data_IF_284402465940
#
_entry.id   IF_284402465940
#
_cell.length_a   1.000
_cell.length_b   1.000
_cell.length_c   1.000
_cell.angle_alpha   90.00
_cell.angle_beta   90.00
_cell.angle_gamma   90.00
#
_symmetry.space_group_name_H-M   'P 1'
#
loop_
_entity.id
_entity.type
_entity.pdbx_description
1 polymer ?
#
# COMPACT_ATOMS: atom_id res chain seq x y z
N UNK A 1 -23.06 6.07 14.65
CA UNK A 1 -21.51 4.89 14.46
C UNK A 1 -20.93 5.51 13.07
N UNK A 2 -19.46 6.20 13.21
CA UNK A 2 -18.67 5.45 12.23
C UNK A 2 -18.03 4.77 12.04
N UNK A 3 -18.12 3.81 10.83
CA UNK A 3 -17.51 2.69 10.35
C UNK A 3 -16.24 2.58 10.39
N UNK A 4 -15.06 1.65 10.88
CA UNK A 4 -13.64 1.67 10.29
C UNK A 4 -13.62 1.55 9.06
N UNK A 5 -12.70 2.51 8.28
CA UNK A 5 -12.59 2.32 7.41
C UNK A 5 -11.17 2.16 6.87
N UNK A 6 -10.96 1.42 5.56
CA UNK A 6 -9.65 1.04 5.24
C UNK A 6 -9.91 1.91 3.78
N UNK A 7 -8.75 2.82 3.51
CA UNK A 7 -8.14 2.98 2.42
C UNK A 7 -7.56 2.54 1.59
N UNK A 8 -7.87 2.05 0.38
CA UNK A 8 -6.70 1.37 -0.93
C UNK A 8 -6.22 2.38 -1.87
N UNK A 9 -4.93 2.89 -1.70
CA UNK A 9 -4.52 4.04 -2.76
C UNK A 9 -3.94 2.54 -3.88
N UNK A 10 -4.66 3.24 -5.15
CA UNK A 10 -4.51 2.33 -6.04
C UNK A 10 -3.25 3.07 -7.19
N UNK A 11 -2.23 1.99 -7.47
CA UNK A 11 -1.18 2.43 -8.32
C UNK A 11 -1.19 1.50 -9.80
N UNK A 12 -2.07 0.90 -9.93
CA UNK A 12 -2.71 0.55 -11.39
C UNK A 12 -1.98 -0.68 -11.65
N UNK A 13 -2.02 -1.51 -10.11
CA UNK A 13 -2.48 -3.00 -9.79
C UNK A 13 -3.23 -3.74 -10.24
N UNK A 14 -3.25 -4.69 -11.22
CA UNK A 14 -4.44 -5.76 -11.47
C UNK A 14 -5.16 -6.41 -10.29
N UNK A 15 -4.60 -6.08 -8.99
CA UNK A 15 -4.79 -7.24 -8.02
C UNK A 15 -5.77 -6.03 -6.94
N UNK A 16 -5.94 -4.85 -7.47
CA UNK A 16 -6.83 -3.90 -6.31
C UNK A 16 -8.62 -4.42 -6.07
N UNK A 17 -8.71 -4.93 -6.66
CA UNK A 17 -9.87 -5.55 -6.53
C UNK A 17 -9.90 -6.32 -5.68
N UNK A 18 -9.10 -7.48 -5.76
CA UNK A 18 -8.90 -8.57 -4.89
C UNK A 18 -8.51 -8.17 -3.32
N UNK A 19 -7.57 -7.01 -3.38
CA UNK A 19 -7.29 -6.89 -1.73
C UNK A 19 -8.72 -6.41 -0.95
N UNK A 20 -9.87 -5.11 -1.98
CA UNK A 20 -10.75 -4.54 -1.59
C UNK A 20 -11.43 -5.78 -1.47
N UNK A 21 -11.83 -7.04 -2.14
CA UNK A 21 -12.60 -7.94 -1.83
C UNK A 21 -12.09 -8.55 -0.56
N UNK A 22 -11.05 -9.07 -0.16
CA UNK A 22 -10.08 -9.32 1.16
C UNK A 22 -10.46 -8.37 2.39
N UNK A 23 -10.51 -7.65 1.86
CA UNK A 23 -10.57 -6.00 3.23
C UNK A 23 -12.28 -6.74 4.02
N UNK A 24 -13.40 -7.05 2.70
CA UNK A 24 -14.90 -6.75 2.74
C UNK A 24 -15.05 -7.91 3.41
N UNK A 25 -14.24 -9.31 3.19
CA UNK A 25 -14.08 -10.53 3.50
C UNK A 25 -13.52 -10.58 5.22
N UNK A 26 -12.64 -9.67 5.34
CA UNK A 26 -12.30 -9.50 6.73
C UNK A 26 -13.67 -8.69 7.92
N UNK A 27 -14.75 -8.46 7.01
CA UNK A 27 -15.74 -7.60 7.31
C UNK A 27 -15.27 -6.17 8.07
N UNK A 28 -14.48 -5.88 6.98
CA UNK A 28 -14.21 -4.26 7.20
C UNK A 28 -14.61 -3.09 6.15
N UNK A 29 -15.34 -1.79 6.23
CA UNK A 29 -15.31 -1.23 4.89
C UNK A 29 -14.25 -0.67 4.52
N UNK A 30 -14.38 -0.43 3.21
CA UNK A 30 -13.25 -0.13 2.29
C UNK A 30 -13.33 0.66 0.88
N UNK A 31 -12.63 1.58 0.76
CA UNK A 31 -12.97 2.41 -0.47
C UNK A 31 -11.67 2.59 -0.85
N UNK A 32 -11.13 2.37 -2.42
CA UNK A 32 -10.54 2.56 -3.66
C UNK A 32 -10.30 3.93 -3.84
N UNK A 33 -9.10 4.79 -3.58
CA UNK A 33 -8.98 6.12 -4.51
C UNK A 33 -8.09 5.51 -5.69
N UNK A 34 -7.55 6.73 -6.54
CA UNK A 34 -6.37 6.85 -7.38
C UNK A 34 -5.12 7.18 -6.35
N UNK A 35 -3.89 7.19 -6.95
CA UNK A 35 -2.80 7.35 -5.46
C UNK A 35 -2.26 8.27 -5.66
N UNK A 36 -2.77 9.25 -6.57
CA UNK A 36 -2.91 10.91 -6.61
C UNK A 36 -3.97 11.71 -5.70
N UNK A 37 -4.89 10.93 -4.91
CA UNK A 37 -5.92 11.44 -4.35
C UNK A 37 -4.76 12.69 -3.91
N UNK A 38 -5.78 13.78 -3.18
CA UNK A 38 -5.23 14.93 -2.28
C UNK A 38 -5.13 14.32 -0.68
N UNK A 39 -4.97 15.10 0.18
CA UNK A 39 -4.38 14.40 1.29
C UNK A 39 -5.64 14.91 2.31
N UNK A 40 -6.75 16.31 1.27
CA UNK A 40 -8.07 16.57 2.02
C UNK A 40 -8.95 15.55 1.78
N UNK A 41 -8.73 15.24 0.73
CA UNK A 41 -10.22 14.09 0.47
C UNK A 41 -9.37 12.69 1.55
N UNK A 42 -8.19 12.43 1.54
CA UNK A 42 -7.94 11.32 2.21
C UNK A 42 -8.34 11.45 3.95
N UNK A 43 -8.05 12.80 4.27
CA UNK A 43 -8.56 13.49 5.87
C UNK A 43 -9.98 13.42 5.55
N UNK A 44 -10.53 13.81 5.01
CA UNK A 44 -12.07 13.77 4.78
C UNK A 44 -12.58 12.47 5.37
N UNK A 45 -12.25 11.23 4.54
CA UNK A 45 -12.55 10.04 4.94
C UNK A 45 -12.22 9.47 6.24
N UNK A 46 -11.33 10.27 6.80
CA UNK A 46 -10.90 9.65 8.03
C UNK A 46 -10.37 8.07 8.64
N UNK A 47 -9.72 7.55 7.49
CA UNK A 47 -9.38 5.95 7.52
C UNK A 47 -8.70 5.93 8.54
N UNK A 48 -8.87 4.48 9.18
CA UNK A 48 -7.96 3.78 10.35
C UNK A 48 -6.99 3.17 9.51
N UNK A 49 -6.65 2.75 8.62
CA UNK A 49 -5.48 2.36 7.91
C UNK A 49 -5.84 2.49 6.68
N UNK A 50 -4.23 2.37 5.76
CA UNK A 50 -4.30 2.40 4.70
C UNK A 50 -3.67 1.45 3.50
N UNK A 51 -3.55 0.86 2.66
CA UNK A 51 -3.11 0.17 1.73
C UNK A 51 -2.52 0.66 0.33
N UNK A 52 -1.69 0.46 0.13
CA UNK A 52 -0.95 0.68 -0.90
C UNK A 52 -0.84 -0.36 -1.72
N UNK A 53 -1.38 -0.55 -3.22
CA UNK A 53 -1.68 -1.46 -3.88
C UNK A 53 0.02 -1.87 -4.93
N UNK A 54 0.32 -3.06 -5.08
CA UNK A 54 1.05 -2.88 -6.73
C UNK A 54 0.97 -2.32 -7.33
N UNK A 55 2.19 -2.04 -8.56
CA UNK A 55 1.75 -1.46 -9.89
C UNK A 55 2.78 -1.97 -10.64
N UNK A 56 2.31 -1.66 -11.92
CA UNK A 56 3.33 -2.12 -12.95
C UNK A 56 4.76 -1.12 -12.97
N UNK A 57 4.71 -0.36 -12.80
CA UNK A 57 5.64 0.74 -12.85
C UNK A 57 7.00 0.71 -11.99
N UNK A 58 8.22 1.00 -12.10
CA UNK A 58 9.14 1.01 -11.73
C UNK A 58 9.18 2.41 -10.56
N UNK A 59 9.67 2.55 -8.84
CA UNK A 59 9.63 3.38 -8.21
C UNK A 59 10.52 4.12 -8.60
N UNK A 60 11.53 3.79 -9.51
CA UNK A 60 13.06 4.55 -9.97
C UNK A 60 12.75 5.29 -10.87
N UNK A 61 11.79 5.33 -12.04
CA UNK A 61 11.02 5.77 -12.90
C UNK A 61 11.32 7.39 -12.26
N UNK A 62 11.28 8.17 -13.26
CA UNK A 62 11.08 10.08 -13.20
C UNK A 62 9.75 10.16 -12.74
N UNK A 63 9.00 9.57 -13.71
CA UNK A 63 7.25 10.01 -13.47
C UNK A 63 6.52 8.38 -13.05
N UNK A 64 7.37 7.82 -11.77
CA UNK A 64 6.55 6.85 -11.26
C UNK A 64 5.80 7.48 -10.45
N UNK A 65 4.75 6.80 -10.51
CA UNK A 65 3.51 6.69 -9.68
C UNK A 65 3.59 7.18 -8.03
N UNK A 66 3.17 8.38 -7.47
CA UNK A 66 3.70 8.73 -5.66
C UNK A 66 2.53 9.14 -5.37
N UNK A 67 2.21 8.97 -4.30
CA UNK A 67 1.12 9.53 -3.19
C UNK A 67 1.72 10.93 -2.74
N UNK A 68 0.61 11.72 -2.00
CA UNK A 68 1.56 12.91 -1.38
C UNK A 68 1.49 11.92 0.36
N UNK A 69 3.21 13.10 0.68
CA UNK A 69 3.86 12.30 1.26
C UNK A 69 3.27 12.42 2.60
N UNK A 70 2.40 13.77 2.88
CA UNK A 70 1.52 13.71 4.28
C UNK A 70 0.72 12.40 5.06
N UNK A 71 0.34 11.31 3.57
CA UNK A 71 0.23 10.37 3.85
C UNK A 71 0.15 9.77 4.92
N UNK A 72 1.87 9.74 5.34
CA UNK A 72 2.73 8.92 6.23
C UNK A 72 2.35 10.00 7.31
N UNK A 73 2.27 11.19 7.71
CA UNK A 73 1.82 12.05 8.83
C UNK A 73 0.39 11.73 9.67
N UNK A 74 -0.62 10.89 9.12
CA UNK A 74 -1.73 10.73 9.72
C UNK A 74 -1.80 10.31 10.67
N UNK A 75 -0.50 9.58 11.55
CA UNK A 75 -0.84 8.68 12.42
C UNK A 75 -1.77 7.25 12.56
N UNK A 76 -1.81 6.83 10.99
CA UNK A 76 -2.80 5.99 10.86
C UNK A 76 -1.51 4.52 10.31
N UNK A 77 -1.80 3.45 10.48
CA UNK A 77 -1.17 2.25 9.72
C UNK A 77 -1.11 1.95 8.42
N UNK A 78 0.30 1.70 7.78
CA UNK A 78 -0.20 1.94 6.44
C UNK A 78 0.92 0.75 5.88
N UNK A 79 0.00 -0.26 5.22
CA UNK A 79 0.21 -1.31 4.52
C UNK A 79 0.84 -0.93 3.05
N UNK A 80 2.00 -1.45 2.65
CA UNK A 80 2.02 -1.40 1.03
C UNK A 80 2.71 -3.10 0.38
N UNK A 81 2.14 -3.13 -0.75
CA UNK A 81 2.03 -4.29 -1.08
C UNK A 81 3.08 -4.35 -2.51
N UNK A 82 4.38 -4.70 -2.77
CA UNK A 82 5.06 -4.88 -3.93
C UNK A 82 5.52 -3.16 -4.13
N UNK A 83 4.94 -2.95 -5.53
CA UNK A 83 5.00 -1.13 -5.79
C UNK A 83 4.84 -0.24 -4.61
N UNK A 84 3.75 -0.54 -3.91
CA UNK A 84 3.33 0.18 -2.71
C UNK A 84 4.63 0.31 -1.55
N UNK A 85 4.97 -1.21 -1.48
CA UNK A 85 6.31 -1.45 -0.33
C UNK A 85 7.74 -0.07 -0.91
N UNK A 86 7.73 -0.96 -2.28
CA UNK A 86 9.27 0.27 -3.13
C UNK A 86 8.82 1.76 -2.57
N UNK A 87 7.56 2.47 -3.06
CA UNK A 87 7.41 3.42 -2.71
C UNK A 87 7.49 4.42 -1.52
N UNK A 88 6.86 3.09 -0.28
CA UNK A 88 7.12 4.02 1.08
C UNK A 88 8.66 3.60 1.53
N UNK A 89 9.56 2.38 0.83
CA UNK A 89 10.95 2.53 1.37
C UNK A 89 11.85 3.87 0.83
N UNK A 90 11.31 4.12 -0.86
CA UNK A 90 12.20 5.24 -0.96
C UNK A 90 11.51 6.56 -0.59
N UNK A 91 10.19 6.87 -0.41
CA UNK A 91 9.44 8.19 0.11
C UNK A 91 9.59 8.50 1.72
N UNK A 92 10.53 7.04 2.41
CA UNK A 92 10.78 7.67 3.97
C UNK A 92 12.32 7.33 3.95
N UNK A 93 12.98 7.59 3.01
CA UNK A 93 14.44 7.59 3.12
C UNK A 93 15.33 6.83 2.76
N UNK A 94 14.76 5.26 3.12
CA UNK A 94 15.18 4.70 2.09
C UNK A 94 15.73 4.10 0.49
N UNK A 95 16.48 3.24 -0.08
CA UNK A 95 16.89 2.93 -1.17
C UNK A 95 16.12 1.69 -1.80
N UNK A 96 15.67 1.74 -3.05
CA UNK A 96 14.93 0.77 -3.79
C UNK A 96 16.41 0.55 -4.89
N UNK A 97 16.78 -0.46 -5.45
CA UNK A 97 17.40 -0.96 -6.57
C UNK A 97 17.00 -2.11 -7.62
N UNK A 98 17.41 -1.88 -8.78
CA UNK A 98 16.88 -2.89 -9.47
C UNK A 98 17.61 -4.11 -9.44
N UNK A 99 16.84 -5.38 -8.83
CA UNK A 99 17.19 -6.47 -9.22
C UNK A 99 17.57 -7.18 -10.45
N UNK A 100 18.39 -7.91 -10.36
CA UNK A 100 19.32 -8.35 -11.56
C UNK A 100 18.42 -9.44 -12.49
N UNK A 101 17.37 -10.27 -11.66
CA UNK A 101 16.37 -10.90 -11.94
C UNK A 101 14.87 -10.56 -11.88
N UNK A 102 13.65 -10.75 -12.35
CA UNK A 102 12.34 -10.46 -12.18
C UNK A 102 11.88 -12.12 -11.76
N UNK A 103 11.81 -12.04 -10.59
CA UNK A 103 11.29 -13.42 -10.32
C UNK A 103 9.76 -13.20 -10.18
N UNK A 104 8.97 -14.43 -11.01
CA UNK A 104 7.49 -14.31 -11.09
C UNK A 104 7.55 -15.91 -10.86
N UNK A 105 7.04 -16.23 -9.31
CA UNK A 105 7.19 -17.48 -9.05
C UNK A 105 6.94 -17.74 -7.72
N UNK A 106 6.78 -18.84 -6.81
CA UNK A 106 6.83 -19.18 -5.45
C UNK A 106 8.25 -19.57 -5.36
N UNK A 107 8.29 -18.53 -4.05
CA UNK A 107 9.06 -18.69 -3.59
C UNK A 107 9.27 -18.82 -1.97
N UNK A 108 9.90 -19.94 -1.59
CA UNK A 108 10.11 -19.89 0.00
C UNK A 108 10.83 -18.41 0.56
N UNK A 109 10.20 -18.08 2.00
CA UNK A 109 10.90 -17.09 2.18
C UNK A 109 10.99 -17.55 3.73
N UNK A 110 11.99 -16.92 4.95
CA UNK A 110 11.67 -16.39 6.15
C UNK A 110 11.37 -15.92 6.23
N UNK A 111 9.95 -15.79 7.75
CA UNK A 111 9.37 -14.50 7.99
C UNK A 111 9.73 -14.33 9.31
N UNK A 112 10.17 -13.49 9.93
CA UNK A 112 10.14 -12.74 11.64
C UNK A 112 8.77 -12.75 12.17
N UNK A 113 8.83 -14.13 12.70
CA UNK A 113 7.23 -14.03 13.49
C UNK A 113 7.03 -12.77 14.89
N UNK A 114 8.13 -12.17 15.11
CA UNK A 114 8.18 -11.40 16.18
C UNK A 114 7.69 -10.24 15.74
N UNK A 115 7.38 -9.78 14.55
CA UNK A 115 6.28 -9.15 14.25
C UNK A 115 5.22 -9.08 13.66
N UNK A 116 4.39 -7.96 14.37
CA UNK A 116 2.68 -7.95 14.81
C UNK A 116 2.34 -8.63 13.38
N UNK A 117 2.48 -8.28 12.07
CA UNK A 117 2.45 -8.59 10.58
C UNK A 117 1.83 -9.78 10.37
N UNK A 118 2.63 -10.69 10.84
CA UNK A 118 3.22 -11.77 10.98
C UNK A 118 2.66 -12.98 12.22
N UNK A 119 2.31 -12.38 12.89
CA UNK A 119 1.82 -12.97 14.32
C UNK A 119 0.96 -14.31 13.65
N UNK A 120 1.14 -15.44 14.15
CA UNK A 120 0.15 -16.74 13.58
C UNK A 120 0.82 -17.83 12.88
#
# INVERSE_FOLDING_TARGET
MKRDLILILDFGGQYNRLIARRVREANVYCEVLPYNASIERIKEKSPKGIIFTGGPASVLDENAPKCVKEVFELGVPVLGICYGMQLMSVMLGGDVSKASLREYGRVDIKVDNNNILFSG
#
